data_IF_755602519685
#
_entry.id   IF_755602519685
#
_cell.length_a   1.000
_cell.length_b   1.000
_cell.length_c   1.000
_cell.angle_alpha   90.00
_cell.angle_beta   90.00
_cell.angle_gamma   90.00
#
_symmetry.space_group_name_H-M   'P 1'
#
loop_
_entity.id
_entity.type
_entity.pdbx_description
1 polymer ?
#
# COMPACT_ATOMS: atom_id res chain seq x y z
N UNK A 1 -54.42 9.91 -28.05
CA UNK A 1 -54.63 10.58 -29.18
C UNK A 1 -53.63 9.95 -30.22
N UNK A 2 -53.73 10.18 -31.44
CA UNK A 2 -52.96 9.36 -32.82
C UNK A 2 -51.89 10.16 -33.25
N UNK A 3 -50.84 10.28 -33.90
CA UNK A 3 -50.28 10.80 -35.36
C UNK A 3 -48.70 9.61 -35.12
N UNK A 4 -47.88 9.45 -35.56
CA UNK A 4 -47.61 8.51 -37.06
C UNK A 4 -47.12 10.20 -37.70
N UNK A 5 -46.00 10.07 -38.73
CA UNK A 5 -45.12 9.12 -39.28
C UNK A 5 -43.61 9.65 -39.40
N UNK A 6 -42.58 9.60 -39.61
CA UNK A 6 -42.35 8.73 -41.10
C UNK A 6 -40.64 7.66 -40.74
N UNK A 7 -40.49 6.63 -41.22
CA UNK A 7 -38.93 6.18 -41.59
C UNK A 7 -38.47 6.81 -42.48
N UNK A 8 -37.12 6.77 -43.39
CA UNK A 8 -36.60 5.67 -44.39
C UNK A 8 -35.26 5.95 -44.98
N UNK A 9 -34.11 5.59 -45.28
CA UNK A 9 -33.55 3.77 -45.12
C UNK A 9 -32.60 4.39 -45.99
N UNK A 10 -30.97 3.15 -45.67
CA UNK A 10 -30.34 2.85 -47.11
C UNK A 10 -29.50 4.38 -47.31
N UNK A 11 -28.16 3.62 -47.94
CA UNK A 11 -27.89 2.17 -48.35
C UNK A 11 -26.10 2.31 -48.44
N UNK A 12 -25.49 1.29 -48.55
CA UNK A 12 -24.02 1.02 -48.81
C UNK A 12 -23.19 0.99 -49.82
N UNK A 13 -21.67 1.20 -50.33
CA UNK A 13 -21.06 0.22 -51.35
C UNK A 13 -19.87 1.02 -52.16
N UNK A 14 -18.60 1.30 -51.37
CA UNK A 14 -17.37 0.87 -52.60
C UNK A 14 -17.12 2.08 -53.45
N UNK A 15 -15.74 2.42 -53.97
CA UNK A 15 -15.38 3.36 -55.01
C UNK A 15 -13.96 3.65 -55.49
N UNK A 16 -13.12 2.77 -55.19
CA UNK A 16 -11.55 2.98 -56.04
C UNK A 16 -11.38 4.59 -56.44
N UNK A 17 -9.64 4.57 -55.98
CA UNK A 17 -8.44 4.61 -57.29
C UNK A 17 -7.93 6.67 -56.98
N UNK A 18 -6.66 6.60 -57.66
CA UNK A 18 -6.16 7.78 -56.97
C UNK A 18 -5.98 9.14 -58.15
N UNK A 19 -5.62 10.30 -58.14
CA UNK A 19 -4.46 11.09 -58.68
C UNK A 19 -4.40 12.65 -58.08
N UNK A 20 -3.17 12.81 -57.95
CA UNK A 20 -2.14 13.85 -57.49
C UNK A 20 -2.64 15.29 -58.30
N UNK A 21 -1.57 16.47 -58.50
CA UNK A 21 -1.67 17.29 -56.94
C UNK A 21 -1.37 18.76 -57.67
N UNK A 22 -0.27 19.94 -57.15
CA UNK A 22 0.40 19.99 -56.07
C UNK A 22 -0.28 21.47 -55.44
N UNK A 23 1.00 22.01 -54.09
CA UNK A 23 1.97 21.56 -53.79
C UNK A 23 2.53 22.18 -52.14
N UNK A 24 3.76 21.31 -51.75
CA UNK A 24 3.65 21.71 -50.16
C UNK A 24 5.53 21.81 -50.76
N UNK A 25 6.53 22.78 -50.01
CA UNK A 25 7.69 23.50 -50.28
C UNK A 25 8.82 22.61 -49.21
N UNK A 26 9.91 21.56 -49.43
CA UNK A 26 10.58 21.09 -48.71
C UNK A 26 11.94 21.07 -49.06
N UNK A 27 12.90 21.06 -48.12
CA UNK A 27 14.45 20.76 -48.56
C UNK A 27 15.15 21.86 -49.75
N UNK A 28 16.19 21.75 -49.74
CA UNK A 28 17.83 20.36 -49.65
C UNK A 28 18.96 21.33 -49.19
N UNK A 29 19.51 20.52 -48.67
CA UNK A 29 21.27 20.22 -48.53
C UNK A 29 22.07 19.42 -49.29
N UNK A 30 23.18 19.37 -49.50
CA UNK A 30 24.31 20.57 -49.01
C UNK A 30 25.84 20.25 -50.10
N UNK A 31 26.65 20.83 -50.27
CA UNK A 31 28.16 20.33 -50.15
C UNK A 31 29.79 21.56 -49.64
N UNK A 32 30.53 21.08 -49.40
CA UNK A 32 31.69 21.70 -49.64
C UNK A 32 32.50 21.46 -50.68
N UNK A 33 33.50 21.78 -51.09
CA UNK A 33 34.72 21.71 -50.19
C UNK A 33 35.74 23.48 -50.91
N UNK A 34 36.76 23.63 -49.65
CA UNK A 34 38.08 24.08 -50.01
C UNK A 34 38.38 25.43 -50.34
N UNK A 35 38.93 26.30 -49.93
CA UNK A 35 40.97 26.17 -49.64
C UNK A 35 41.15 27.30 -48.91
N UNK A 36 42.55 26.55 -48.31
CA UNK A 36 43.46 27.78 -48.26
C UNK A 36 43.58 29.09 -47.38
N UNK A 37 43.93 29.17 -46.03
CA UNK A 37 44.80 30.43 -45.54
C UNK A 37 45.86 30.23 -45.13
N UNK A 38 46.87 31.47 -45.25
CA UNK A 38 48.27 30.87 -45.27
C UNK A 38 48.92 31.70 -43.49
N UNK A 39 49.67 31.09 -43.26
CA UNK A 39 50.29 31.69 -42.08
C UNK A 39 50.72 33.37 -41.97
N UNK A 40 50.54 33.77 -40.75
CA UNK A 40 51.22 34.77 -40.36
C UNK A 40 51.10 34.72 -38.92
N UNK A 41 52.58 34.53 -38.36
CA UNK A 41 52.73 34.07 -37.07
C UNK A 41 53.65 35.65 -36.20
N UNK A 42 52.52 36.03 -34.95
CA UNK A 42 53.47 37.00 -34.45
C UNK A 42 53.69 36.78 -32.85
N UNK A 43 55.10 36.94 -32.58
CA UNK A 43 55.40 37.38 -31.25
C UNK A 43 55.22 37.84 -30.54
N UNK A 44 54.50 37.52 -29.04
CA UNK A 44 53.63 37.90 -27.90
C UNK A 44 54.48 37.65 -27.06
N UNK A 45 55.52 37.81 -26.36
CA UNK A 45 56.31 37.53 -24.65
C UNK A 45 55.40 37.38 -23.59
N UNK A 46 55.02 36.59 -22.87
CA UNK A 46 54.47 35.26 -21.84
C UNK A 46 54.70 36.49 -20.24
N UNK A 47 53.65 37.60 -20.30
CA UNK A 47 53.39 38.08 -18.80
C UNK A 47 53.04 37.15 -18.03
N UNK A 48 53.35 37.54 -16.49
CA UNK A 48 53.39 36.20 -15.41
C UNK A 48 52.00 35.81 -14.81
N UNK A 49 51.48 34.72 -14.58
CA UNK A 49 50.10 34.38 -14.02
C UNK A 49 49.57 35.23 -13.28
N UNK A 50 48.55 35.64 -13.63
CA UNK A 50 47.59 35.74 -12.42
C UNK A 50 47.14 34.80 -11.56
N UNK A 51 47.22 35.02 -10.15
CA UNK A 51 46.67 34.30 -8.77
C UNK A 51 45.51 34.16 -9.25
N UNK A 52 45.13 32.87 -8.93
CA UNK A 52 44.08 31.96 -9.29
C UNK A 52 43.05 32.75 -8.33
N UNK A 53 41.77 33.07 -8.97
CA UNK A 53 40.25 33.70 -8.93
C UNK A 53 40.07 33.06 -7.46
N UNK A 54 39.91 33.14 -6.13
CA UNK A 54 39.16 32.14 -4.66
C UNK A 54 37.64 32.23 -5.22
N UNK A 55 37.34 30.82 -5.47
CA UNK A 55 35.57 30.86 -5.63
C UNK A 55 35.10 31.15 -4.17
N UNK A 56 33.90 31.60 -4.98
CA UNK A 56 33.13 32.31 -3.46
C UNK A 56 32.06 31.19 -3.04
N UNK A 57 31.61 31.17 -1.95
CA UNK A 57 31.19 29.81 -0.88
C UNK A 57 30.10 29.36 -1.71
N UNK A 58 29.75 30.56 -2.51
CA UNK A 58 27.78 29.40 -3.65
C UNK A 58 28.86 28.97 -4.62
N UNK A 59 30.10 28.92 -4.90
CA UNK A 59 31.01 28.10 -6.33
C UNK A 59 31.49 27.13 -5.30
N UNK A 60 32.24 27.18 -4.57
CA UNK A 60 32.38 26.21 -3.77
C UNK A 60 31.34 24.83 -3.25
N UNK A 61 29.93 25.59 -2.69
CA UNK A 61 29.13 24.50 -2.20
C UNK A 61 28.72 23.74 -3.85
N UNK A 62 28.66 24.19 -4.83
CA UNK A 62 28.39 23.87 -5.97
C UNK A 62 29.23 22.70 -6.61
N UNK A 63 30.30 23.02 -6.02
CA UNK A 63 31.38 22.26 -6.47
C UNK A 63 31.35 21.08 -5.52
N UNK A 64 30.93 21.16 -4.30
CA UNK A 64 30.98 20.03 -3.50
C UNK A 64 30.07 18.94 -3.57
N UNK A 65 28.72 19.81 -4.12
CA UNK A 65 27.80 18.68 -4.34
C UNK A 65 27.86 17.83 -5.53
N UNK A 66 28.40 18.80 -6.41
CA UNK A 66 28.61 18.11 -7.73
C UNK A 66 30.18 16.96 -7.44
N UNK A 67 31.22 17.03 -6.26
CA UNK A 67 32.22 15.82 -5.84
C UNK A 67 30.97 14.77 -4.93
N UNK A 68 30.21 15.56 -4.20
CA UNK A 68 29.47 14.26 -3.39
C UNK A 68 28.47 13.46 -4.48
N UNK A 69 27.91 14.14 -5.08
CA UNK A 69 27.07 13.40 -6.37
C UNK A 69 27.70 12.50 -7.38
N UNK A 70 29.33 12.55 -7.81
CA UNK A 70 29.76 11.70 -8.33
C UNK A 70 30.46 10.57 -7.32
N UNK A 71 30.61 11.14 -6.56
CA UNK A 71 30.74 9.72 -5.40
C UNK A 71 29.84 8.79 -5.02
N UNK A 72 28.62 9.24 -4.90
CA UNK A 72 27.49 8.68 -5.11
C UNK A 72 27.33 7.54 -5.98
N UNK A 73 26.88 8.11 -7.19
CA UNK A 73 26.97 7.56 -8.55
C UNK A 73 28.17 6.62 -8.82
N UNK A 74 29.57 6.89 -8.01
CA UNK A 74 30.42 5.85 -8.12
C UNK A 74 30.24 4.43 -7.11
N UNK A 75 29.80 4.87 -6.17
CA UNK A 75 29.35 4.12 -5.09
C UNK A 75 28.11 3.21 -5.27
N UNK A 76 27.12 4.02 -6.06
CA UNK A 76 25.84 3.02 -6.76
C UNK A 76 26.21 2.10 -8.12
N UNK A 77 27.39 2.47 -9.08
CA UNK A 77 28.13 1.49 -10.12
C UNK A 77 28.51 0.36 -9.48
N UNK A 78 29.78 0.41 -8.03
CA UNK A 78 30.36 -0.30 -7.51
C UNK A 78 29.23 -1.34 -6.75
N UNK A 79 27.66 -0.96 -6.33
CA UNK A 79 27.00 -2.06 -5.82
C UNK A 79 26.32 -2.78 -6.46
N UNK A 80 25.43 -2.18 -7.69
CA UNK A 80 25.14 -2.61 -8.93
C UNK A 80 26.46 -4.11 -9.19
N UNK A 81 27.72 -3.79 -9.25
CA UNK A 81 28.60 -4.47 -10.01
C UNK A 81 28.74 -5.53 -9.34
N UNK A 82 28.97 -5.13 -7.85
CA UNK A 82 28.68 -6.41 -6.47
C UNK A 82 27.65 -7.02 -6.66
N UNK A 83 26.26 -6.61 -6.96
CA UNK A 83 24.97 -7.21 -6.67
C UNK A 83 25.29 -8.02 -8.15
N UNK A 84 25.29 -7.67 -9.28
CA UNK A 84 25.62 -8.46 -10.67
C UNK A 84 26.61 -9.93 -10.07
N UNK A 85 27.56 -9.66 -9.72
CA UNK A 85 28.45 -10.88 -9.23
C UNK A 85 28.02 -11.66 -8.11
N UNK A 86 26.75 -11.31 -7.37
CA UNK A 86 26.27 -12.42 -6.55
C UNK A 86 25.77 -12.83 -7.42
N UNK A 87 24.82 -12.47 -8.07
CA UNK A 87 23.50 -13.49 -8.99
C UNK A 87 24.24 -14.13 -9.59
N UNK A 88 25.68 -14.07 -10.48
CA UNK A 88 26.52 -14.84 -11.05
C UNK A 88 27.23 -15.59 -10.91
N UNK A 89 27.82 -15.36 -9.43
CA UNK A 89 28.28 -16.64 -8.51
C UNK A 89 26.83 -17.51 -8.03
N UNK A 90 25.59 -17.13 -7.89
CA UNK A 90 24.57 -18.24 -7.82
C UNK A 90 23.74 -18.95 -8.49
N UNK A 91 23.87 -18.19 -9.68
CA UNK A 91 23.59 -19.15 -11.30
C UNK A 91 24.65 -20.13 -11.01
N UNK A 92 25.99 -19.43 -11.20
CA UNK A 92 27.13 -21.07 -11.04
C UNK A 92 26.70 -21.97 -10.10
N UNK A 93 26.89 -21.39 -9.22
CA UNK A 93 26.53 -22.37 -7.84
C UNK A 93 25.28 -23.61 -8.48
N UNK A 94 23.91 -22.94 -8.72
CA UNK A 94 22.82 -23.31 -9.36
C UNK A 94 23.23 -24.60 -10.26
N UNK A 95 23.48 -24.46 -11.03
CA UNK A 95 24.92 -25.67 -12.39
C UNK A 95 25.45 -26.19 -11.74
N UNK A 96 26.52 -26.11 -10.91
CA UNK A 96 26.93 -27.11 -10.58
C UNK A 96 26.74 -27.69 -9.40
N UNK A 97 25.56 -27.26 -8.59
CA UNK A 97 24.73 -28.20 -8.00
C UNK A 97 23.68 -29.77 -8.59
N UNK A 98 23.39 -29.15 -10.09
CA UNK A 98 22.79 -30.00 -11.25
C UNK A 98 23.91 -31.28 -11.57
N UNK A 99 24.90 -31.14 -11.26
CA UNK A 99 25.82 -31.75 -12.04
C UNK A 99 26.43 -33.27 -11.38
N UNK A 100 25.76 -33.13 -10.27
CA UNK A 100 25.64 -34.81 -9.63
C UNK A 100 24.45 -35.22 -9.91
N UNK A 101 24.89 -36.56 -10.29
CA UNK A 101 23.97 -37.77 -10.38
C UNK A 101 22.99 -38.15 -9.01
N UNK A 102 22.25 -38.11 -8.63
CA UNK A 102 21.71 -39.19 -7.69
C UNK A 102 20.95 -39.93 -7.80
N UNK A 103 20.98 -41.25 -7.88
CA UNK A 103 19.81 -42.16 -8.20
C UNK A 103 18.56 -42.02 -7.58
N UNK A 104 17.47 -42.16 -8.96
CA UNK A 104 16.31 -41.02 -8.89
C UNK A 104 14.78 -42.68 -8.40
N UNK A 105 15.28 -42.34 -7.24
CA UNK A 105 13.82 -42.76 -6.28
C UNK A 105 12.57 -41.77 -6.63
N UNK A 106 11.53 -42.39 -7.06
CA UNK A 106 10.32 -41.14 -7.42
C UNK A 106 10.00 -41.12 -5.98
N UNK A 107 10.91 -39.83 -5.58
CA UNK A 107 9.92 -38.90 -4.34
C UNK A 107 9.06 -38.09 -5.15
N UNK A 108 6.86 -38.10 -4.84
CA UNK A 108 6.66 -37.34 -5.48
C UNK A 108 7.67 -35.28 -5.34
N UNK A 109 7.18 -34.91 -6.20
CA UNK A 109 7.63 -33.45 -6.17
C UNK A 109 7.03 -32.41 -5.40
N UNK A 110 7.49 -32.48 -4.75
CA UNK A 110 6.83 -31.79 -3.15
C UNK A 110 6.24 -30.34 -4.14
N UNK A 111 5.07 -30.12 -4.13
CA UNK A 111 4.75 -28.54 -4.99
C UNK A 111 5.29 -27.70 -4.07
N UNK A 112 5.98 -26.69 -5.32
CA UNK A 112 6.45 -25.63 -4.92
C UNK A 112 5.62 -24.41 -3.92
N UNK A 113 6.67 -24.09 -2.68
CA UNK A 113 5.68 -23.57 -1.70
C UNK A 113 4.82 -22.30 -2.22
N UNK A 114 3.35 -22.53 -1.83
CA UNK A 114 2.80 -21.34 -2.40
C UNK A 114 3.07 -19.91 -1.91
N UNK A 115 3.36 -19.23 -2.76
CA UNK A 115 3.87 -17.83 -2.44
C UNK A 115 2.92 -17.08 -1.60
N UNK A 116 4.18 -16.41 -0.55
CA UNK A 116 3.04 -15.88 0.60
C UNK A 116 3.12 -13.98 0.25
N UNK A 117 3.84 -13.42 -0.74
CA UNK A 117 3.86 -12.43 -1.09
C UNK A 117 2.75 -12.47 -1.89
N UNK A 118 1.61 -11.08 -1.34
CA UNK A 118 1.02 -10.19 -1.58
C UNK A 118 0.76 -8.54 -2.17
N UNK A 119 -0.37 -7.68 -2.52
CA UNK A 119 0.15 -6.42 -2.46
C UNK A 119 -1.87 -5.53 -2.41
N UNK A 120 -2.10 -4.51 -2.45
CA UNK A 120 -2.81 -3.74 -2.56
C UNK A 120 -3.48 -3.72 -4.13
N UNK A 121 -2.56 -3.78 -5.01
CA UNK A 121 -2.54 -3.34 -6.54
C UNK A 121 -1.93 -4.37 -7.49
N UNK A 122 -2.18 -4.81 -8.45
CA UNK A 122 -1.38 -4.92 -9.62
C UNK A 122 -1.60 -6.70 -9.50
N UNK A 123 -1.00 -7.11 -10.02
CA UNK A 123 -1.05 -8.55 -10.05
C UNK A 123 -1.15 -9.24 -9.10
N UNK A 124 -0.27 -9.12 -7.96
CA UNK A 124 -0.92 -10.08 -6.52
C UNK A 124 -1.88 -9.15 -5.64
N UNK A 125 -2.87 -8.58 -6.19
CA UNK A 125 -3.49 -7.30 -5.37
C UNK A 125 -4.91 -8.08 -5.33
N UNK A 126 -5.98 -7.63 -5.11
CA UNK A 126 -7.12 -8.52 -3.86
C UNK A 126 -7.90 -9.41 -4.98
N UNK A 127 -8.28 -8.89 -5.78
CA UNK A 127 -8.82 -10.00 -7.13
C UNK A 127 -7.83 -10.96 -7.42
N UNK A 128 -7.18 -11.14 -6.99
CA UNK A 128 -6.10 -12.00 -7.11
C UNK A 128 -5.64 -13.29 -6.17
N UNK A 129 -5.56 -12.62 -5.08
CA UNK A 129 -5.32 -13.56 -3.83
C UNK A 129 -5.48 -14.65 -3.46
N UNK A 130 -6.56 -15.25 -3.76
CA UNK A 130 -7.24 -16.62 -3.69
C UNK A 130 -6.68 -17.43 -4.69
N UNK A 131 -5.84 -17.07 -5.76
CA UNK A 131 -5.06 -17.80 -6.63
C UNK A 131 -3.33 -18.20 -6.59
N UNK A 132 -3.06 -16.92 -5.66
CA UNK A 132 -1.47 -16.96 -4.90
C UNK A 132 -1.13 -18.15 -4.26
N UNK A 133 -1.97 -18.67 -3.31
CA UNK A 133 -1.99 -19.32 -2.42
C UNK A 133 -3.53 -20.41 -2.23
N UNK A 134 -3.30 -21.70 -2.21
CA UNK A 134 -4.18 -22.40 -2.36
C UNK A 134 -4.75 -22.17 -0.68
N UNK A 135 -4.53 -22.00 0.60
CA UNK A 135 -4.64 -21.65 1.46
C UNK A 135 -5.76 -20.93 1.71
N UNK A 136 -5.33 -19.43 0.70
CA UNK A 136 -6.42 -18.71 0.56
C UNK A 136 -7.44 -18.62 -0.54
N UNK A 137 -8.26 -19.89 0.02
CA UNK A 137 -9.46 -19.65 -1.16
C UNK A 137 -10.65 -18.93 -1.16
N UNK A 138 -10.38 -19.00 0.46
CA UNK A 138 -12.09 -17.68 1.01
C UNK A 138 -11.57 -16.14 0.30
N UNK A 139 -10.83 -16.18 0.13
CA UNK A 139 -10.67 -14.74 -0.57
C UNK A 139 -11.18 -14.18 -1.86
N UNK A 140 -11.55 -15.68 -2.94
CA UNK A 140 -12.27 -15.64 -4.05
C UNK A 140 -13.73 -16.49 -4.12
N UNK A 141 -13.20 -17.94 -3.14
CA UNK A 141 -14.54 -18.58 -3.03
C UNK A 141 -15.27 -18.33 -1.75
N UNK A 142 -15.11 -17.27 -0.66
CA UNK A 142 -15.75 -16.65 0.61
C UNK A 142 -17.21 -16.22 0.50
N UNK A 143 -18.17 -16.55 1.12
CA UNK A 143 -19.62 -16.22 0.82
C UNK A 143 -19.86 -15.16 1.90
N UNK A 144 -18.85 -14.84 2.97
CA UNK A 144 -19.03 -14.08 4.39
C UNK A 144 -17.91 -12.98 4.36
N UNK A 145 -17.36 -12.42 3.68
CA UNK A 145 -15.88 -11.68 3.23
C UNK A 145 -16.51 -10.55 3.58
N UNK A 146 -15.06 -9.74 4.47
CA UNK A 146 -14.93 -8.30 4.59
C UNK A 146 -13.68 -7.77 4.12
N UNK A 147 -14.34 -5.94 3.71
CA UNK A 147 -14.95 -5.34 4.44
C UNK A 147 -16.37 -5.47 3.32
N UNK A 148 -17.20 -4.74 3.84
CA UNK A 148 -18.63 -4.59 3.01
C UNK A 148 -19.18 -3.07 3.38
N UNK A 149 -20.36 -2.72 2.13
CA UNK A 149 -21.08 -1.50 2.75
C UNK A 149 -22.34 -1.44 3.29
N UNK A 150 -22.04 -1.21 4.70
CA UNK A 150 -23.49 -1.38 5.57
C UNK A 150 -24.27 -0.47 5.02
N UNK A 151 -25.43 -1.48 4.93
CA UNK A 151 -26.41 -0.63 4.31
C UNK A 151 -27.78 -1.26 5.15
N UNK A 152 -28.97 -0.31 6.00
CA UNK A 152 -30.38 -1.09 6.52
C UNK A 152 -30.00 -1.96 7.67
N UNK A 153 -29.11 -1.47 8.69
CA UNK A 153 -28.97 -2.40 9.36
C UNK A 153 -30.42 -2.46 10.60
N UNK A 154 -30.58 -3.62 11.25
CA UNK A 154 -31.44 -3.92 11.83
C UNK A 154 -31.34 -3.16 13.03
N UNK A 155 -32.31 -2.33 13.69
CA UNK A 155 -32.24 -1.91 14.83
C UNK A 155 -32.51 -2.52 16.01
N UNK A 156 -31.92 -3.04 16.91
CA UNK A 156 -31.87 -3.71 18.21
C UNK A 156 -31.48 -2.80 19.39
N UNK A 157 -32.16 -3.48 20.27
CA UNK A 157 -31.30 -3.20 21.47
C UNK A 157 -29.96 -4.27 21.54
N UNK A 158 -28.87 -3.67 21.26
CA UNK A 158 -27.80 -4.52 21.71
C UNK A 158 -27.04 -3.72 23.05
N UNK A 159 -26.97 -5.21 22.86
CA UNK A 159 -25.86 -4.74 24.56
C UNK A 159 -24.76 -3.86 24.24
N UNK A 160 -24.37 -3.77 25.50
CA UNK A 160 -23.08 -2.39 25.53
C UNK A 160 -21.85 -3.08 25.27
N UNK A 161 -21.34 -2.89 24.97
CA UNK A 161 -19.40 -3.54 24.75
C UNK A 161 -18.60 -3.24 25.92
N UNK A 162 -18.45 -4.16 26.84
CA UNK A 162 -17.64 -3.36 27.81
C UNK A 162 -16.27 -3.82 27.88
N UNK A 163 -15.24 -2.72 28.15
CA UNK A 163 -13.64 -2.47 27.70
C UNK A 163 -13.46 -2.22 29.22
N UNK A 164 -12.12 -3.82 29.17
CA UNK A 164 -11.45 -3.57 29.87
C UNK A 164 -9.58 -3.21 29.24
N UNK A 165 -9.73 -2.12 29.40
CA UNK A 165 -8.73 -1.81 28.06
C UNK A 165 -7.56 -0.86 29.23
N UNK A 166 -6.21 -1.05 29.35
CA UNK A 166 -5.52 -0.19 30.15
C UNK A 166 -3.92 0.34 29.75
N UNK A 167 -3.70 1.00 30.12
CA UNK A 167 -1.57 1.75 29.51
C UNK A 167 -1.47 0.78 29.48
N UNK A 168 -0.84 0.33 28.54
CA UNK A 168 0.05 -0.90 28.35
C UNK A 168 1.33 -0.80 27.17
N UNK A 169 2.42 -1.62 27.12
CA UNK A 169 3.34 -1.97 26.64
C UNK A 169 2.86 -1.81 25.14
N UNK A 170 3.82 -1.32 24.06
CA UNK A 170 3.42 -1.68 22.91
C UNK A 170 4.37 -1.98 22.20
N UNK A 171 4.08 -2.34 20.62
CA UNK A 171 5.89 -2.16 19.65
C UNK A 171 4.68 -1.84 18.07
N UNK A 172 5.41 -0.98 17.41
CA UNK A 172 5.09 -0.53 16.41
C UNK A 172 5.75 -1.49 15.13
N UNK A 173 5.33 -1.79 14.15
CA UNK A 173 5.95 -2.66 13.34
C UNK A 173 5.32 -2.01 12.06
N UNK A 174 6.11 -1.12 10.55
CA UNK A 174 5.81 -1.57 9.78
C UNK A 174 5.90 -2.60 8.58
N UNK A 175 4.45 -3.64 8.79
CA UNK A 175 5.11 -4.61 7.89
C UNK A 175 5.12 -4.90 6.59
N UNK A 176 5.32 -4.15 6.23
CA UNK A 176 4.97 -3.63 4.42
C UNK A 176 3.55 -3.64 3.96
N UNK A 177 2.43 -3.87 4.52
CA UNK A 177 0.87 -3.68 4.17
C UNK A 177 0.07 -2.61 5.02
N UNK A 178 0.76 -2.49 6.19
CA UNK A 178 -0.12 -1.36 7.33
C UNK A 178 1.46 -1.11 8.32
N UNK A 179 0.76 -0.12 8.99
CA UNK A 179 1.36 -0.13 10.42
C UNK A 179 0.76 -0.81 11.45
N UNK A 180 1.72 -1.66 11.66
CA UNK A 180 0.65 -2.37 12.77
C UNK A 180 1.34 -2.21 14.47
N UNK A 181 0.23 -2.42 15.16
CA UNK A 181 0.70 -1.90 16.51
C UNK A 181 0.57 -3.52 17.34
N UNK A 182 1.39 -4.14 18.18
CA UNK A 182 0.89 -5.45 18.75
C UNK A 182 1.15 -4.75 20.40
N UNK A 183 0.27 -5.06 20.95
CA UNK A 183 0.00 -4.83 22.57
C UNK A 183 0.64 -5.69 23.45
N UNK A 184 0.69 -5.27 24.91
CA UNK A 184 0.89 -6.17 25.95
C UNK A 184 -0.56 -7.16 26.50
N UNK A 185 -0.29 -8.13 27.11
CA UNK A 185 -1.38 -8.60 27.44
C UNK A 185 -2.33 -7.95 28.86
N UNK A 186 -3.43 -8.44 28.85
CA UNK A 186 -4.58 -8.19 29.45
C UNK A 186 -5.36 -6.74 29.27
N UNK A 187 -5.58 -6.39 28.22
CA UNK A 187 -6.51 -5.79 27.56
C UNK A 187 -7.82 -6.25 26.93
N UNK A 188 -9.12 -6.30 27.17
CA UNK A 188 -10.20 -6.55 27.04
C UNK A 188 -11.05 -6.50 26.46
N UNK A 189 -12.40 -6.93 25.13
CA UNK A 189 -13.45 -6.25 24.81
C UNK A 189 -14.25 -7.88 25.44
N UNK A 190 -15.48 -7.06 25.95
CA UNK A 190 -16.35 -8.46 26.48
C UNK A 190 -17.76 -8.12 25.35
N UNK A 191 -18.60 -8.81 25.27
CA UNK A 191 -19.77 -9.26 23.93
C UNK A 191 -20.51 -10.23 23.93
N UNK A 192 -21.63 -10.37 23.66
CA UNK A 192 -22.07 -11.66 23.21
C UNK A 192 -21.84 -13.03 24.34
N UNK A 193 -21.44 -12.58 25.48
CA UNK A 193 -21.41 -13.25 26.92
C UNK A 193 -20.00 -13.88 26.80
N UNK A 194 -19.19 -13.23 25.38
CA UNK A 194 -17.85 -13.53 25.04
C UNK A 194 -16.80 -12.50 25.40
N UNK A 195 -15.43 -12.49 25.90
CA UNK A 195 -14.57 -11.99 26.17
C UNK A 195 -13.23 -12.14 25.30
N UNK A 196 -12.71 -11.50 24.93
CA UNK A 196 -11.59 -11.38 23.80
C UNK A 196 -11.08 -10.68 23.61
N UNK A 197 -8.93 -11.07 24.07
CA UNK A 197 -7.96 -10.32 24.22
C UNK A 197 -7.33 -9.06 23.19
N UNK A 198 -7.50 -8.02 23.21
CA UNK A 198 -6.73 -6.79 22.12
C UNK A 198 -5.27 -7.83 21.97
N UNK A 199 -5.22 -8.13 20.85
CA UNK A 199 -3.64 -8.42 20.17
C UNK A 199 -2.94 -7.13 19.55
N UNK A 200 -3.37 -6.58 18.90
CA UNK A 200 -3.10 -5.93 17.72
C UNK A 200 -4.04 -5.19 17.11
N UNK A 201 -3.44 -3.66 16.75
CA UNK A 201 -4.23 -2.58 16.33
C UNK A 201 -3.11 -2.24 14.66
N UNK A 202 -3.94 -1.87 13.57
CA UNK A 202 -3.91 -1.05 12.62
C UNK A 202 -4.47 -0.52 11.73
N UNK A 203 -3.67 0.03 11.03
CA UNK A 203 -4.60 1.11 10.32
C UNK A 203 -4.95 0.63 8.24
N UNK A 204 -5.86 1.69 7.91
CA UNK A 204 -6.19 1.39 6.45
C UNK A 204 -6.54 2.79 5.81
N UNK A 205 -6.02 2.52 4.72
CA UNK A 205 -6.30 3.76 3.52
C UNK A 205 -6.75 3.87 2.70
N UNK A 206 -8.37 3.78 2.16
CA UNK A 206 -9.14 4.72 2.27
C UNK A 206 -9.48 3.80 3.92
N UNK A 207 -10.82 4.18 4.57
CA UNK A 207 -11.46 3.02 5.66
C UNK A 207 -11.96 1.91 4.85
N UNK A 208 -11.58 0.81 4.83
CA UNK A 208 -12.23 -0.36 4.57
C UNK A 208 -13.62 -0.61 4.28
N UNK A 209 -14.12 -0.16 5.47
CA UNK A 209 -15.76 -0.14 5.53
C UNK A 209 -16.35 0.90 4.59
N UNK A 210 -18.02 0.62 4.92
CA UNK A 210 -18.31 2.11 4.06
C UNK A 210 -19.73 1.88 5.36
N UNK A 211 -20.18 2.95 5.05
CA UNK A 211 -21.61 3.45 5.91
C UNK A 211 -22.72 3.98 5.11
N UNK A 212 -23.57 3.19 4.30
CA UNK A 212 -24.50 3.85 3.28
C UNK A 212 -23.61 4.49 1.98
N UNK A 213 -22.71 3.64 1.74
CA UNK A 213 -22.18 4.11 0.27
C UNK A 213 -20.78 4.78 0.24
N UNK A 214 -21.23 6.02 2.12
CA UNK A 214 -19.74 6.80 2.44
C UNK A 214 -18.77 5.97 2.87
N UNK A 215 -17.25 6.29 1.91
CA UNK A 215 -16.66 5.94 2.87
C UNK A 215 -15.64 7.06 3.80
N UNK A 216 -14.45 6.50 4.48
CA UNK A 216 -13.85 7.41 5.49
C UNK A 216 -12.47 7.95 4.89
N UNK A 217 -11.70 8.53 5.60
CA UNK A 217 -10.71 8.93 4.68
C UNK A 217 -9.34 7.88 5.72
N UNK A 218 -9.25 7.53 6.27
CA UNK A 218 -8.94 6.10 6.98
C UNK A 218 -9.56 5.28 7.86
N UNK A 219 -8.89 3.89 8.22
CA UNK A 219 -10.05 2.85 9.15
C UNK A 219 -8.41 2.66 9.78
N UNK A 220 -8.99 1.96 11.82
CA UNK A 220 -8.41 1.31 12.31
C UNK A 220 -9.27 -0.12 12.81
N UNK A 221 -8.29 -0.87 12.71
CA UNK A 221 -8.55 -2.05 13.04
C UNK A 221 -8.22 -2.76 14.32
N UNK A 222 -9.12 -2.81 15.62
CA UNK A 222 -8.35 -3.50 16.62
C UNK A 222 -8.73 -4.82 17.17
N UNK A 223 -8.02 -5.53 16.91
CA UNK A 223 -8.40 -7.28 16.55
C UNK A 223 -7.84 -8.05 17.86
N UNK A 224 -8.90 -9.15 17.93
CA UNK A 224 -8.72 -9.65 19.43
C UNK A 224 -10.03 -10.74 19.37
N UNK A 225 -9.03 -11.68 19.83
CA UNK A 225 -9.04 -12.82 20.32
C UNK A 225 -9.27 -13.44 21.55
N UNK A 226 -9.87 -14.40 21.74
CA UNK A 226 -10.73 -15.45 22.71
C UNK A 226 -9.90 -16.54 22.91
N UNK A 227 -10.53 -17.34 24.27
CA UNK A 227 -9.68 -18.37 24.49
C UNK A 227 -9.50 -19.77 23.37
N UNK A 228 -10.67 -19.97 22.80
CA UNK A 228 -10.83 -20.77 21.67
C UNK A 228 -10.32 -20.67 20.40
N UNK A 229 -9.82 -19.25 19.95
CA UNK A 229 -9.37 -18.77 19.38
C UNK A 229 -9.94 -18.22 18.50
N UNK A 230 -11.67 -17.84 18.61
CA UNK A 230 -12.51 -16.64 17.67
C UNK A 230 -12.04 -15.47 17.74
N UNK A 231 -12.44 -14.65 16.74
CA UNK A 231 -11.90 -12.76 16.45
C UNK A 231 -12.79 -12.46 16.37
N UNK A 232 -12.49 -10.68 17.22
CA UNK A 232 -13.81 -9.81 16.93
C UNK A 232 -12.95 -9.08 16.45
N UNK A 233 -13.03 -8.15 15.46
CA UNK A 233 -12.03 -6.82 15.36
C UNK A 233 -13.10 -5.42 15.06
N UNK A 234 -12.79 -4.86 15.98
CA UNK A 234 -13.47 -3.48 16.26
C UNK A 234 -12.76 -1.94 15.27
N UNK A 235 -13.60 -1.64 14.61
CA UNK A 235 -13.42 -0.42 13.07
C UNK A 235 -13.78 0.41 13.97
N UNK A 236 -12.49 1.18 13.67
CA UNK A 236 -13.12 2.93 14.10
C UNK A 236 -12.69 3.74 12.48
N UNK A 237 -13.67 4.80 12.29
CA UNK A 237 -13.52 5.33 11.14
C UNK A 237 -12.93 6.82 11.57
N UNK A 238 -12.05 7.24 11.09
CA UNK A 238 -10.91 8.09 10.89
C UNK A 238 -11.72 9.31 9.82
N UNK A 239 -11.75 10.48 10.17
CA UNK A 239 -12.51 11.87 9.82
C UNK A 239 -11.54 12.89 10.04
N UNK A 240 -10.89 13.60 8.85
CA UNK A 240 -10.46 15.12 9.26
C UNK A 240 -11.34 15.67 10.31
N UNK A 241 -10.25 15.90 11.08
CA UNK A 241 -10.31 16.95 12.20
C UNK A 241 -9.35 17.29 13.11
N UNK A 242 -9.46 17.30 14.77
CA UNK A 242 -8.48 17.71 15.91
C UNK A 242 -7.51 16.79 15.48
N UNK A 243 -6.18 16.48 15.70
CA UNK A 243 -5.13 15.93 16.20
C UNK A 243 -5.90 14.43 17.23
N UNK A 244 -5.35 13.36 16.64
CA UNK A 244 -5.58 12.19 17.96
C UNK A 244 -4.37 12.05 18.48
N UNK A 245 -4.46 12.43 19.73
CA UNK A 245 -3.46 11.71 20.32
C UNK A 245 -2.99 10.16 20.66
N UNK A 246 -3.38 9.09 20.51
CA UNK A 246 -2.84 7.75 20.26
C UNK A 246 -2.41 7.68 18.89
N UNK A 247 -2.71 8.01 17.80
CA UNK A 247 -2.56 8.17 16.67
C UNK A 247 -0.89 8.96 16.19
N UNK A 248 -1.02 10.07 17.42
CA UNK A 248 0.41 10.57 17.18
C UNK A 248 1.35 10.12 17.79
N UNK A 249 1.00 9.41 18.97
CA UNK A 249 1.88 8.33 19.54
C UNK A 249 2.25 7.11 18.77
N UNK A 250 1.55 6.76 17.96
CA UNK A 250 1.99 5.63 17.30
C UNK A 250 3.09 6.44 16.06
N UNK A 251 2.28 7.20 15.13
CA UNK A 251 3.64 8.10 14.33
C UNK A 251 4.73 8.28 15.17
N UNK A 252 5.19 8.99 16.24
CA UNK A 252 6.36 9.37 16.81
C UNK A 252 7.29 8.31 17.23
N UNK A 253 6.59 6.81 16.93
CA UNK A 253 7.35 5.29 17.15
C UNK A 253 7.46 4.69 15.85
N UNK A 254 7.20 5.45 14.57
CA UNK A 254 7.08 4.51 13.80
C UNK A 254 8.70 3.82 13.71
N UNK A 255 8.81 2.70 13.47
CA UNK A 255 10.20 2.09 12.60
C UNK A 255 10.87 2.77 11.83
N UNK A 256 11.86 3.33 11.06
CA UNK A 256 12.94 3.70 10.07
C UNK A 256 12.80 2.85 8.77
N UNK A 257 12.75 1.69 8.91
CA UNK A 257 12.46 0.96 7.48
C UNK A 257 11.51 -0.02 7.83
N UNK A 258 11.08 -0.32 6.36
CA UNK A 258 9.67 -1.41 6.31
C UNK A 258 10.37 -2.57 6.58
N UNK A 259 9.40 -3.42 7.33
CA UNK A 259 9.33 -4.90 7.95
C UNK A 259 10.37 -4.74 9.28
N UNK A 260 10.66 -3.58 10.00
CA UNK A 260 11.45 -3.33 10.96
C UNK A 260 10.19 -3.37 11.82
N UNK A 261 11.21 -3.43 13.14
CA UNK A 261 10.02 -2.93 14.33
C UNK A 261 10.50 -1.99 15.63
N UNK A 262 9.83 -0.98 16.07
CA UNK A 262 10.47 -0.23 17.33
C UNK A 262 9.75 -0.73 18.36
N UNK A 263 9.97 -0.72 19.73
CA UNK A 263 9.75 -1.07 20.90
C UNK A 263 9.62 0.12 22.10
N UNK A 264 8.78 0.96 21.99
CA UNK A 264 9.03 2.50 22.68
C UNK A 264 8.89 1.82 24.50
N UNK A 265 10.00 2.93 25.31
CA UNK A 265 9.33 3.34 26.54
C UNK A 265 8.40 3.61 27.26
N UNK A 266 7.92 4.46 26.52
CA UNK A 266 6.25 4.85 26.77
C UNK A 266 5.06 4.04 26.75
N UNK A 267 4.29 4.13 27.51
CA UNK A 267 2.80 3.27 27.38
C UNK A 267 1.97 4.07 26.39
N UNK A 268 0.86 2.94 25.61
CA UNK A 268 0.05 3.34 24.51
C UNK A 268 -1.59 2.81 25.70
N UNK A 269 -2.15 3.59 25.98
CA UNK A 269 -3.79 3.58 26.10
C UNK A 269 -4.86 3.20 25.34
N UNK A 270 -5.19 1.38 24.75
CA UNK A 270 -6.58 1.92 24.09
C UNK A 270 -7.68 2.68 23.78
N UNK A 271 -7.77 2.91 25.60
CA UNK A 271 -9.22 3.46 25.59
C UNK A 271 -9.41 4.98 25.08
N UNK A 272 -8.28 5.96 24.43
CA UNK A 272 -7.81 7.09 23.82
C UNK A 272 -8.99 6.58 22.46
N UNK A 273 -8.79 5.57 21.63
CA UNK A 273 -9.26 5.63 20.45
C UNK A 273 -10.63 4.63 20.37
N UNK A 274 -11.48 4.68 21.86
CA UNK A 274 -12.60 4.89 21.85
C UNK A 274 -13.46 6.30 21.49
N UNK A 275 -14.44 6.24 20.93
CA UNK A 275 -15.76 6.92 20.78
C UNK A 275 -16.35 7.71 22.05
N UNK A 276 -16.85 8.74 22.43
CA UNK A 276 -17.80 8.97 23.28
C UNK A 276 -19.09 8.65 23.23
N UNK A 277 -20.02 8.08 22.00
CA UNK A 277 -20.77 7.03 22.16
C UNK A 277 -20.26 5.79 21.36
N UNK A 278 -20.86 4.64 21.72
CA UNK A 278 -20.42 3.45 21.74
C UNK A 278 -21.14 2.84 20.81
N UNK A 279 -21.96 3.29 20.25
CA UNK A 279 -23.08 3.12 19.42
C UNK A 279 -22.49 2.16 18.09
N UNK A 280 -23.19 1.18 17.25
CA UNK A 280 -22.09 0.51 16.89
C UNK A 280 -22.92 -0.70 15.80
N UNK A 281 -22.36 -0.88 14.53
CA UNK A 281 -23.22 -1.84 13.57
C UNK A 281 -22.38 -3.51 14.37
N UNK A 282 -22.81 -4.77 14.06
CA UNK A 282 -22.31 -5.69 14.00
C UNK A 282 -22.94 -7.03 12.97
N UNK A 283 -22.02 -7.93 12.44
CA UNK A 283 -22.56 -8.95 11.62
C UNK A 283 -21.04 -9.95 11.79
N UNK A 284 -21.52 -11.04 11.18
CA UNK A 284 -20.40 -12.07 11.15
C UNK A 284 -19.74 -12.19 9.77
N UNK A 285 -17.83 -11.80 9.85
CA UNK A 285 -17.59 -11.78 8.12
C UNK A 285 -16.45 -12.39 8.20
N UNK A 286 -15.00 -11.88 7.75
CA UNK A 286 -13.71 -12.35 7.59
C UNK A 286 -12.49 -11.35 7.89
N UNK A 287 -11.51 -12.04 8.02
CA UNK A 287 -10.42 -10.90 8.06
C UNK A 287 -10.83 -10.14 6.39
N UNK A 288 -9.66 -9.19 6.57
CA UNK A 288 -10.24 -8.54 5.51
C UNK A 288 -8.68 -8.73 4.51
N UNK A 289 -7.27 -9.46 5.05
CA UNK A 289 -6.36 -9.88 4.25
C UNK A 289 -6.62 -10.81 4.08
N UNK A 290 -5.01 -11.83 3.27
CA UNK A 290 -5.03 -13.40 3.33
C UNK A 290 -4.72 -14.09 4.56
N UNK A 291 -5.03 -14.93 5.01
CA UNK A 291 -6.56 -16.05 4.27
C UNK A 291 -7.57 -15.53 4.34
N UNK A 292 -8.62 -14.29 4.61
CA UNK A 292 -9.05 -14.17 4.37
C UNK A 292 -10.46 -15.17 5.21
N UNK A 293 -10.03 -15.74 6.28
CA UNK A 293 -10.85 -16.34 7.27
C UNK A 293 -12.20 -16.07 7.68
N UNK A 294 -13.40 -16.51 7.29
CA UNK A 294 -14.22 -16.00 7.86
C UNK A 294 -14.40 -16.65 9.16
N UNK A 295 -15.59 -16.35 9.92
CA UNK A 295 -16.25 -16.62 11.34
C UNK A 295 -15.76 -15.23 11.91
N UNK A 296 -15.54 -13.96 11.39
CA UNK A 296 -15.05 -12.97 12.34
C UNK A 296 -16.14 -12.39 12.64
N UNK A 297 -15.89 -11.41 13.82
CA UNK A 297 -17.49 -11.04 14.42
C UNK A 297 -16.58 -9.51 13.90
N UNK A 298 -17.79 -8.97 13.23
CA UNK A 298 -17.38 -7.51 13.29
C UNK A 298 -18.46 -6.67 14.17
N UNK A 299 -17.53 -5.21 14.75
CA UNK A 299 -17.82 -4.39 15.56
C UNK A 299 -17.60 -3.22 14.99
N UNK A 300 -18.27 -2.50 14.26
CA UNK A 300 -18.15 -1.34 13.63
C UNK A 300 -18.90 0.43 14.29
N UNK A 301 -17.78 0.70 14.71
CA UNK A 301 -18.22 2.07 15.93
C UNK A 301 -19.04 3.05 15.20
N UNK A 302 -20.44 3.53 15.27
CA UNK A 302 -21.03 4.44 14.40
C UNK A 302 -20.63 6.18 14.37
N UNK A 303 -20.04 6.66 15.49
CA UNK A 303 -19.41 7.31 16.03
C UNK A 303 -17.56 7.63 15.17
N UNK A 304 -17.29 8.40 14.44
CA UNK A 304 -16.29 7.95 13.88
C UNK A 304 -15.17 9.10 14.91
N UNK A 305 -13.84 8.71 14.80
CA UNK A 305 -12.87 9.54 15.22
C UNK A 305 -12.49 10.52 14.46
N UNK A 306 -11.45 11.40 14.78
CA UNK A 306 -11.11 12.64 14.21
C UNK A 306 -9.62 12.76 14.21
N UNK A 307 -8.78 12.53 13.52
CA UNK A 307 -7.43 12.71 13.16
C UNK A 307 -7.11 14.33 12.05
N UNK A 308 -5.87 14.81 12.28
CA UNK A 308 -5.08 15.81 11.80
C UNK A 308 -5.08 15.76 10.47
N UNK A 309 -5.46 16.56 9.44
CA UNK A 309 -5.08 16.63 8.13
C UNK A 309 -3.38 15.91 8.10
N UNK A 310 -2.56 16.19 9.10
CA UNK A 310 -0.92 16.33 9.01
C UNK A 310 -1.04 14.63 9.27
N UNK A 311 -1.66 14.17 10.13
CA UNK A 311 -1.60 12.82 10.37
C UNK A 311 -2.15 11.64 9.21
N UNK A 312 -3.00 12.28 8.89
CA UNK A 312 -3.33 11.73 8.19
C UNK A 312 -2.75 11.74 6.59
N UNK A 313 -2.15 12.89 6.32
CA UNK A 313 -1.14 12.80 5.23
C UNK A 313 0.53 11.89 5.74
N UNK A 314 0.48 11.98 6.68
CA UNK A 314 2.05 11.17 7.28
C UNK A 314 1.63 9.42 6.45
N UNK A 315 0.68 9.40 7.11
CA UNK A 315 -0.07 8.06 6.76
C UNK A 315 -0.30 7.41 4.94
N UNK A 316 -0.58 8.34 4.26
CA UNK A 316 -0.55 8.54 3.03
C UNK A 316 0.31 8.24 2.33
N UNK A 317 1.95 9.17 2.66
CA UNK A 317 3.11 8.88 1.73
C UNK A 317 3.51 7.33 2.25
N UNK A 318 3.23 6.59 3.36
CA UNK A 318 4.02 5.70 3.80
C UNK A 318 2.44 4.15 3.17
N UNK A 319 1.41 4.30 2.55
CA UNK A 319 0.76 3.32 2.58
C UNK A 319 -0.88 5.02 1.48
N UNK A 320 -0.84 5.00 0.22
CA UNK A 320 -1.57 5.62 -0.22
C UNK A 320 -2.84 5.16 -0.40
N UNK A 321 -2.32 3.39 -0.92
CA UNK A 321 -3.80 2.95 -0.76
C UNK A 321 -3.17 1.54 0.08
N UNK A 322 -4.24 1.04 0.85
CA UNK A 322 -3.76 -0.42 1.64
C UNK A 322 -5.35 -1.01 1.96
N UNK A 323 -6.63 -0.36 1.25
CA UNK A 323 -7.39 -1.25 1.43
C UNK A 323 -8.35 -2.45 0.45
N UNK A 324 -8.90 -3.08 1.63
CA UNK A 324 -9.34 -4.21 0.23
C UNK A 324 -10.84 -3.86 -0.26
N UNK A 325 -11.11 -3.91 -1.38
CA UNK A 325 -12.28 -3.53 -1.97
C UNK A 325 -13.87 -3.85 -1.16
N UNK A 326 -14.79 -3.43 -1.26
CA UNK A 326 -15.79 -3.63 -0.24
C UNK A 326 -16.76 -5.21 -0.90
N UNK A 327 -16.83 -5.83 -0.03
CA UNK A 327 -17.45 -7.49 -0.30
C UNK A 327 -19.04 -7.40 -0.54
N UNK A 328 -19.47 -8.52 -1.43
CA UNK A 328 -21.03 -8.68 -1.25
C UNK A 328 -21.46 -8.79 0.24
N UNK A 329 -22.99 -8.33 0.94
CA UNK A 329 -23.17 -8.15 1.81
C UNK A 329 -24.11 -9.84 1.65
N UNK A 330 -23.90 -10.63 0.91
CA UNK A 330 -24.36 -11.77 0.76
C UNK A 330 -25.88 -12.39 1.92
N UNK A 331 -26.70 -11.30 1.86
CA UNK A 331 -27.49 -11.45 2.76
C UNK A 331 -27.29 -11.76 4.12
N UNK A 332 -26.42 -11.03 4.86
CA UNK A 332 -26.29 -11.48 6.06
C UNK A 332 -27.21 -10.39 7.09
N UNK A 333 -27.42 -10.76 8.25
CA UNK A 333 -28.06 -9.97 9.16
C UNK A 333 -27.03 -9.09 9.33
N UNK A 334 -27.44 -7.59 9.36
CA UNK A 334 -26.41 -6.58 10.19
C UNK A 334 -27.17 -5.81 11.12
N UNK A 335 -26.70 -5.93 12.45
CA UNK A 335 -27.66 -5.22 13.37
C UNK A 335 -27.23 -4.13 14.05
N UNK A 336 -28.24 -2.99 14.41
CA UNK A 336 -27.32 -1.51 14.75
C UNK A 336 -28.15 -1.41 16.13
N UNK A 337 -27.10 -0.89 16.98
CA UNK A 337 -28.21 -0.06 18.32
C UNK A 337 -28.71 1.11 17.94
N UNK A 338 -29.68 1.22 18.58
CA UNK A 338 -30.42 2.28 18.66
C UNK A 338 -29.81 3.38 18.52
#
# INVERSE_FOLDING_TARGET
MRKLFAFTLFCLVMGTAAAEPPAAIAGVRPSSPARDDAMAVGDGKAKPAKPARKLTEREQEEEAEAALSARIAERLAQMKANQAARYAAAAKARKEAKAKPVPAAFVPATPPPASTFWTYEGEFGPANWGKINAAWNKCSAGTRQSPIDIRDGIKVDLEQIAFDYRPSGFSVTDNGHTVQVQLGTGNFLTVGGRTYELQQLHFHRPAEERVNGKTYEMGIHLVHKDIEGHVAILALMLQRGKPQPAVQTVWNNLPLEKKDTFTPSVVFDPNDLLPQRRDYYTYMGSMTEPPCSEGVLWLVMKEPLQASPEQMALFSRLYPLNARPVQAAGGRMIKESQ
#
